data_IF_620294568175
#
_entry.id   IF_620294568175
#
_cell.length_a   1.000
_cell.length_b   1.000
_cell.length_c   1.000
_cell.angle_alpha   90.00
_cell.angle_beta   90.00
_cell.angle_gamma   90.00
#
_symmetry.space_group_name_H-M   'P 1'
#
loop_
_entity.id
_entity.type
_entity.pdbx_description
1 polymer ?
#
# COMPACT_ATOMS: atom_id res chain seq x y z
N UNK A 1 -17.46 -62.37 -16.72
CA UNK A 1 -17.28 -61.15 -15.90
C UNK A 1 -16.51 -60.39 -17.24
N UNK A 2 -16.89 -59.30 -17.60
CA UNK A 2 -16.74 -58.48 -18.60
C UNK A 2 -16.24 -57.47 -17.67
N UNK A 3 -14.78 -56.80 -17.90
CA UNK A 3 -14.25 -56.09 -17.31
C UNK A 3 -14.70 -54.74 -17.72
N UNK A 4 -15.09 -54.76 -19.01
CA UNK A 4 -15.63 -53.42 -19.85
C UNK A 4 -16.78 -52.98 -19.28
N UNK A 5 -17.79 -54.07 -18.81
CA UNK A 5 -18.99 -53.46 -18.24
C UNK A 5 -18.79 -52.88 -16.50
N UNK A 6 -17.62 -53.61 -15.99
CA UNK A 6 -17.45 -52.86 -14.75
C UNK A 6 -16.99 -51.14 -14.59
N UNK A 7 -16.01 -50.86 -16.16
CA UNK A 7 -15.51 -50.15 -15.81
C UNK A 7 -16.23 -48.41 -16.37
N UNK A 8 -17.10 -48.63 -16.91
CA UNK A 8 -18.37 -47.89 -17.22
C UNK A 8 -19.12 -47.55 -16.42
N UNK A 9 -19.70 -48.19 -15.28
CA UNK A 9 -20.36 -48.58 -13.98
C UNK A 9 -19.38 -47.52 -13.48
N UNK A 10 -17.97 -47.60 -12.67
CA UNK A 10 -17.15 -46.53 -12.22
C UNK A 10 -16.94 -44.99 -12.42
N UNK A 11 -16.69 -45.29 -14.31
CA UNK A 11 -17.43 -43.70 -14.65
C UNK A 11 -18.72 -43.03 -14.88
N UNK A 12 -19.66 -43.66 -14.45
CA UNK A 12 -20.91 -43.09 -14.10
C UNK A 12 -21.03 -42.42 -12.59
N UNK A 13 -20.09 -43.53 -11.81
CA UNK A 13 -20.32 -43.33 -10.06
C UNK A 13 -19.67 -41.61 -10.20
N UNK A 14 -18.05 -41.73 -10.99
CA UNK A 14 -17.03 -40.81 -11.09
C UNK A 14 -17.95 -39.10 -11.07
N UNK A 15 -18.81 -39.37 -12.19
CA UNK A 15 -19.49 -38.52 -12.97
C UNK A 15 -20.27 -37.95 -12.08
N UNK A 16 -21.51 -38.45 -11.10
CA UNK A 16 -22.17 -38.86 -10.46
C UNK A 16 -21.78 -37.79 -8.89
N UNK A 17 -20.61 -38.33 -8.63
CA UNK A 17 -19.92 -37.69 -7.87
C UNK A 17 -19.09 -36.17 -7.61
N UNK A 18 -19.00 -36.07 -9.16
CA UNK A 18 -18.28 -34.89 -9.71
C UNK A 18 -19.53 -33.84 -9.61
N UNK A 19 -21.14 -34.13 -9.90
CA UNK A 19 -21.84 -32.97 -9.73
C UNK A 19 -22.47 -32.78 -8.58
N UNK A 20 -22.49 -33.63 -7.82
CA UNK A 20 -22.41 -33.59 -6.41
C UNK A 20 -21.37 -32.39 -5.66
N UNK A 21 -20.30 -32.55 -6.02
CA UNK A 21 -19.22 -32.01 -5.65
C UNK A 21 -19.42 -30.09 -5.85
N UNK A 22 -20.05 -30.02 -6.93
CA UNK A 22 -20.41 -29.01 -7.83
C UNK A 22 -21.56 -28.25 -6.98
N UNK A 23 -22.45 -28.98 -6.60
CA UNK A 23 -23.95 -28.53 -6.19
C UNK A 23 -23.50 -27.94 -4.38
N UNK A 24 -22.68 -28.90 -3.69
CA UNK A 24 -22.24 -28.50 -2.77
C UNK A 24 -20.96 -27.14 -2.82
N UNK A 25 -20.24 -26.92 -3.82
CA UNK A 25 -19.83 -25.65 -4.04
C UNK A 25 -20.69 -24.18 -4.23
N UNK A 26 -21.89 -24.89 -4.46
CA UNK A 26 -22.84 -23.75 -4.59
C UNK A 26 -23.42 -23.18 -3.63
N UNK A 27 -23.31 -24.48 -2.21
CA UNK A 27 -23.78 -23.79 -0.93
C UNK A 27 -22.50 -23.61 0.12
N UNK A 28 -21.02 -23.75 -0.60
CA UNK A 28 -20.07 -23.33 0.05
C UNK A 28 -19.91 -21.89 -0.15
N UNK A 29 -20.66 -21.46 -1.57
CA UNK A 29 -20.60 -20.18 -1.68
C UNK A 29 -22.06 -19.34 -1.42
N UNK A 30 -22.32 -19.59 -0.35
CA UNK A 30 -23.60 -18.90 1.00
C UNK A 30 -22.25 -19.10 2.13
N UNK A 31 -21.55 -19.51 2.17
CA UNK A 31 -19.97 -19.08 2.85
C UNK A 31 -19.58 -18.13 2.43
N UNK A 32 -19.29 -17.47 1.18
CA UNK A 32 -18.83 -16.71 0.42
C UNK A 32 -19.06 -14.91 1.14
N UNK A 33 -19.63 -15.15 2.47
CA UNK A 33 -19.31 -13.73 3.01
C UNK A 33 -18.18 -13.37 3.64
N UNK A 34 -17.03 -14.43 3.21
CA UNK A 34 -15.53 -14.07 3.53
C UNK A 34 -15.05 -13.82 2.50
N UNK A 35 -15.30 -14.18 0.81
CA UNK A 35 -14.55 -14.16 -0.43
C UNK A 35 -14.59 -12.75 -0.88
N UNK A 36 -15.08 -11.96 -0.53
CA UNK A 36 -14.31 -10.31 -0.39
C UNK A 36 -13.53 -9.95 -0.39
N UNK A 37 -12.80 -10.66 1.04
CA UNK A 37 -10.80 -10.19 1.75
C UNK A 37 -10.46 -11.02 0.78
N UNK A 38 -10.74 -12.39 0.23
CA UNK A 38 -9.85 -13.54 0.08
C UNK A 38 -10.03 -12.82 -1.43
N UNK A 39 -11.15 -12.41 -2.48
CA UNK A 39 -10.54 -11.87 -3.75
C UNK A 39 -9.66 -10.94 -3.80
N UNK A 40 -10.59 -9.58 -3.00
CA UNK A 40 -9.64 -8.66 -3.31
C UNK A 40 -7.93 -8.22 -2.68
N UNK A 41 -7.77 -9.39 -1.44
CA UNK A 41 -6.58 -9.55 -0.72
C UNK A 41 -5.68 -10.18 -2.49
N UNK A 42 -6.06 -11.49 -3.01
CA UNK A 42 -5.26 -11.99 -4.19
C UNK A 42 -5.42 -11.02 -5.43
N UNK A 43 -6.19 -10.30 -5.69
CA UNK A 43 -5.81 -9.06 -6.48
C UNK A 43 -4.93 -8.00 -6.22
N UNK A 44 -4.95 -7.78 -5.04
CA UNK A 44 -3.87 -7.16 -4.18
C UNK A 44 -2.64 -7.64 -4.28
N UNK A 45 -2.59 -8.90 -4.30
CA UNK A 45 -0.93 -9.39 -3.94
C UNK A 45 -0.49 -9.68 -5.99
N UNK A 46 -1.46 -9.95 -6.56
CA UNK A 46 -1.00 -9.84 -7.93
C UNK A 46 -0.72 -8.63 -8.56
N UNK A 47 -1.69 -7.68 -8.18
CA UNK A 47 -1.38 -6.19 -8.29
C UNK A 47 0.19 -6.04 -7.53
N UNK A 48 0.35 -6.07 -6.48
CA UNK A 48 1.69 -6.26 -5.84
C UNK A 48 2.87 -6.73 -6.53
N UNK A 49 2.82 -7.99 -7.01
CA UNK A 49 3.63 -8.86 -7.73
C UNK A 49 4.23 -8.23 -8.76
N UNK A 50 2.91 -8.21 -9.67
CA UNK A 50 3.41 -6.96 -10.91
C UNK A 50 3.92 -5.75 -10.65
N UNK A 51 3.28 -4.76 -10.16
CA UNK A 51 4.26 -3.92 -9.74
C UNK A 51 5.52 -3.71 -9.35
N UNK A 52 6.18 -4.99 -7.98
CA UNK A 52 7.11 -5.20 -7.97
C UNK A 52 8.12 -5.51 -9.49
N UNK A 53 7.38 -5.94 -9.98
CA UNK A 53 7.76 -6.61 -11.26
C UNK A 53 8.44 -5.31 -12.43
N UNK A 54 7.17 -5.00 -12.53
CA UNK A 54 7.42 -3.77 -13.36
C UNK A 54 8.31 -2.76 -12.77
N UNK A 55 8.71 -2.47 -11.36
CA UNK A 55 9.41 -1.49 -10.68
C UNK A 55 10.86 -1.95 -10.71
N UNK A 56 11.19 -3.38 -10.35
CA UNK A 56 12.13 -4.08 -10.98
C UNK A 56 12.72 -3.55 -12.34
N UNK A 57 12.02 -3.86 -13.36
CA UNK A 57 12.63 -3.81 -14.69
C UNK A 57 12.35 -2.16 -15.48
N UNK A 58 11.79 -1.35 -14.48
CA UNK A 58 11.89 0.85 -14.83
C UNK A 58 13.19 0.62 -14.14
N UNK A 59 13.44 0.24 -13.28
CA UNK A 59 14.87 0.43 -12.44
C UNK A 59 15.91 -0.05 -13.13
N UNK A 60 15.74 -1.39 -14.04
CA UNK A 60 16.87 -1.68 -14.76
C UNK A 60 16.77 -1.14 -16.47
N UNK A 61 15.85 -0.46 -16.50
CA UNK A 61 15.61 0.21 -17.78
C UNK A 61 16.29 1.63 -18.51
N UNK A 62 16.79 2.00 -17.44
CA UNK A 62 17.99 3.48 -17.43
C UNK A 62 16.71 4.69 -17.23
N UNK A 63 16.18 4.58 -15.51
CA UNK A 63 16.96 5.89 -15.53
C UNK A 63 17.86 6.78 -15.74
N UNK A 64 18.18 7.74 -16.30
CA UNK A 64 19.41 7.92 -16.90
C UNK A 64 20.60 7.99 -15.90
N UNK A 65 21.53 8.11 -16.33
CA UNK A 65 23.46 7.98 -15.88
C UNK A 65 23.68 8.81 -14.16
N UNK A 66 22.51 9.67 -14.13
CA UNK A 66 22.45 10.29 -12.19
C UNK A 66 22.02 9.58 -11.75
N UNK A 67 21.01 8.74 -11.91
CA UNK A 67 20.09 7.94 -10.89
C UNK A 67 19.12 9.05 -10.32
N UNK A 68 18.43 8.44 -9.23
CA UNK A 68 17.12 9.68 -8.40
C UNK A 68 18.26 10.35 -7.84
N UNK A 69 17.72 11.57 -8.26
CA UNK A 69 18.19 12.83 -7.48
C UNK A 69 17.81 12.96 -6.17
N UNK A 70 18.56 14.10 -5.66
CA UNK A 70 17.71 13.91 -3.72
C UNK A 70 16.77 14.92 -3.74
N UNK A 71 15.92 14.64 -3.13
CA UNK A 71 13.98 15.03 -2.88
C UNK A 71 14.81 16.35 -2.52
N UNK A 72 13.88 17.39 -2.81
CA UNK A 72 13.48 18.58 -1.97
C UNK A 72 12.42 18.90 -1.65
N UNK A 73 12.01 19.49 -0.58
CA UNK A 73 11.09 19.79 0.59
C UNK A 73 9.80 19.70 -0.91
N UNK A 74 9.95 20.51 -1.88
CA UNK A 74 9.05 20.76 -3.07
C UNK A 74 8.71 19.83 -3.59
N UNK A 75 9.54 18.44 -3.99
CA UNK A 75 9.07 17.41 -5.06
C UNK A 75 9.07 16.61 -3.78
N UNK A 76 9.39 16.55 -2.82
CA UNK A 76 8.88 15.01 -1.62
C UNK A 76 7.27 15.27 -2.03
N UNK A 77 6.96 15.84 -1.62
CA UNK A 77 5.19 15.95 -1.82
C UNK A 77 4.24 15.45 -2.83
N UNK A 78 4.98 16.24 -3.68
CA UNK A 78 4.24 15.84 -5.16
C UNK A 78 4.96 14.32 -5.74
N UNK A 79 6.18 13.60 -5.31
CA UNK A 79 6.27 12.21 -4.97
C UNK A 79 5.29 11.64 -4.67
N UNK A 80 4.86 11.76 -3.19
CA UNK A 80 4.41 11.02 -2.48
C UNK A 80 2.84 10.92 -2.76
N UNK A 81 2.33 12.14 -3.64
CA UNK A 81 1.07 12.05 -4.03
C UNK A 81 0.82 10.78 -4.94
N UNK A 82 2.03 10.95 -6.11
CA UNK A 82 2.25 10.29 -6.78
C UNK A 82 2.34 9.05 -6.87
N UNK A 83 3.13 8.86 -5.84
CA UNK A 83 3.44 6.88 -5.10
C UNK A 83 2.19 6.18 -4.65
N UNK A 84 1.11 7.03 -3.79
CA UNK A 84 0.05 7.11 -3.18
C UNK A 84 -1.17 6.79 -4.21
N UNK A 85 -0.91 7.49 -4.62
CA UNK A 85 -2.15 7.29 -6.26
C UNK A 85 -1.94 5.88 -7.12
N UNK A 86 -0.57 6.07 -7.36
CA UNK A 86 -0.14 4.33 -7.78
C UNK A 86 -0.33 3.46 -7.46
N UNK A 87 -0.33 3.68 -6.03
CA UNK A 87 -0.53 2.35 -5.04
C UNK A 87 -2.27 1.76 -4.86
N UNK A 88 -3.17 3.18 -5.30
CA UNK A 88 -4.25 3.07 -4.61
C UNK A 88 -5.29 2.89 -6.17
N UNK A 89 -4.97 3.51 -7.25
CA UNK A 89 -5.61 3.64 -8.08
C UNK A 89 -5.66 2.26 -8.93
N UNK A 90 -6.55 1.53 -9.17
CA UNK A 90 -7.07 -0.42 -9.84
C UNK A 90 -6.39 0.28 -11.03
N UNK A 91 -5.71 -0.01 -11.95
CA UNK A 91 -5.05 0.14 -13.69
C UNK A 91 -3.74 1.16 -13.47
N UNK A 92 -3.48 1.57 -12.68
CA UNK A 92 -1.80 2.51 -12.83
C UNK A 92 -1.57 2.00 -14.38
N UNK A 93 -0.94 2.48 -14.91
CA UNK A 93 0.14 2.06 -16.10
C UNK A 93 1.06 2.05 -15.91
N UNK A 94 2.01 1.68 -16.60
CA UNK A 94 3.70 1.04 -16.85
C UNK A 94 4.42 2.50 -16.36
N UNK A 95 4.04 3.50 -17.40
CA UNK A 95 4.33 4.76 -17.31
C UNK A 95 4.45 5.47 -16.51
N UNK A 96 3.77 5.79 -15.73
CA UNK A 96 3.63 6.18 -14.24
C UNK A 96 4.24 5.55 -13.31
N UNK A 97 4.22 4.22 -13.55
CA UNK A 97 5.68 3.54 -12.48
C UNK A 97 6.70 3.48 -13.20
N UNK A 98 6.96 3.83 -14.16
CA UNK A 98 8.71 4.09 -14.75
C UNK A 98 8.74 5.57 -14.40
N UNK A 99 8.04 6.49 -14.15
CA UNK A 99 8.34 7.96 -14.05
C UNK A 99 8.39 7.91 -12.32
N UNK A 100 8.02 7.32 -11.91
CA UNK A 100 8.13 7.49 -9.78
C UNK A 100 9.41 6.70 -10.27
N UNK A 101 9.64 5.40 -10.34
CA UNK A 101 11.22 4.54 -10.61
C UNK A 101 12.52 5.29 -10.47
N UNK A 102 12.09 6.39 -11.78
CA UNK A 102 12.74 6.64 -12.29
C UNK A 102 13.24 8.39 -12.20
N UNK A 103 12.04 8.87 -11.55
CA UNK A 103 12.84 10.47 -10.93
C UNK A 103 12.82 10.18 -9.46
N UNK A 104 12.30 9.69 -8.64
CA UNK A 104 12.32 9.20 -7.31
C UNK A 104 12.98 8.35 -6.54
N UNK A 105 12.84 7.20 -7.19
CA UNK A 105 13.04 6.40 -7.08
C UNK A 105 12.09 4.94 -6.21
N UNK A 106 12.83 3.91 -6.45
CA UNK A 106 11.62 2.88 -5.78
C UNK A 106 12.34 1.52 -5.31
N UNK A 107 11.49 0.77 -4.42
CA UNK A 107 10.56 1.52 -3.43
C UNK A 107 10.67 2.63 -2.93
N UNK A 108 9.59 3.48 -1.99
CA UNK A 108 9.42 4.61 -1.50
C UNK A 108 11.09 5.10 -0.51
N UNK A 109 10.53 3.76 0.30
CA UNK A 109 12.55 3.67 1.23
C UNK A 109 13.29 4.07 0.62
N UNK A 110 13.55 3.37 -0.68
CA UNK A 110 15.27 4.43 -1.12
C UNK A 110 15.19 5.45 -1.64
N UNK A 111 14.18 6.73 -1.60
CA UNK A 111 14.36 7.79 -1.46
C UNK A 111 15.42 8.47 -0.93
N UNK A 112 15.71 9.41 -1.20
CA UNK A 112 17.15 9.97 -1.05
C UNK A 112 16.53 11.59 -0.23
N UNK A 113 15.88 11.10 0.78
CA UNK A 113 15.57 12.63 1.92
C UNK A 113 16.83 13.22 2.86
N UNK A 114 17.92 12.57 2.42
CA UNK A 114 19.08 13.33 3.75
C UNK A 114 18.96 14.70 3.58
N UNK A 115 18.19 15.65 2.48
CA UNK A 115 18.39 17.17 2.38
C UNK A 115 17.23 17.51 2.84
N UNK A 116 16.39 16.86 2.94
CA UNK A 116 15.17 17.98 3.59
C UNK A 116 15.37 18.25 5.21
N UNK A 117 14.28 19.33 5.20
CA UNK A 117 14.51 20.27 6.82
C UNK A 117 13.00 19.91 7.13
N UNK A 118 12.36 20.11 6.58
CA UNK A 118 10.61 20.14 6.38
C UNK A 118 10.18 19.08 5.52
N UNK A 119 9.47 18.14 6.43
CA UNK A 119 8.57 16.94 6.42
C UNK A 119 7.22 16.88 6.76
N UNK A 120 6.40 18.33 7.16
CA UNK A 120 5.49 18.48 7.60
C UNK A 120 4.15 18.06 6.65
N UNK A 121 2.98 17.54 7.54
CA UNK A 121 2.15 17.26 6.37
C UNK A 121 1.99 16.37 4.94
N UNK A 122 2.92 15.52 5.40
CA UNK A 122 3.74 15.04 4.02
C UNK A 122 2.69 13.45 3.73
N UNK A 123 1.75 12.89 5.01
CA UNK A 123 1.04 12.23 4.76
C UNK A 123 -0.20 12.36 5.35
N UNK A 124 -0.69 14.14 5.40
CA UNK A 124 -1.26 14.23 5.79
C UNK A 124 -3.10 13.87 5.20
N UNK A 125 -3.73 13.87 5.89
CA UNK A 125 -5.55 13.90 5.63
C UNK A 125 -5.95 15.01 5.51
N UNK A 126 -7.12 15.23 5.12
CA UNK A 126 -7.97 16.11 5.00
C UNK A 126 -7.91 16.63 6.37
N UNK A 127 -7.50 18.13 6.78
CA UNK A 127 -7.76 18.52 8.33
C UNK A 127 -9.07 18.80 8.68
N UNK A 128 -9.90 19.60 7.55
CA UNK A 128 -11.31 20.20 7.95
C UNK A 128 -12.44 18.83 8.57
N UNK A 129 -12.12 17.56 8.67
CA UNK A 129 -13.64 16.63 8.79
C UNK A 129 -13.07 16.26 9.89
N UNK A 130 -13.40 16.63 11.22
CA UNK A 130 -13.47 16.15 12.65
C UNK A 130 -13.96 14.32 12.25
N UNK A 131 -13.34 13.26 12.10
CA UNK A 131 -14.01 11.89 11.95
C UNK A 131 -14.23 11.65 13.12
N UNK A 132 -13.37 12.15 14.29
CA UNK A 132 -13.88 11.93 15.96
C UNK A 132 -15.42 11.39 16.34
N UNK A 133 -16.08 11.59 15.63
CA UNK A 133 -17.96 11.63 15.91
C UNK A 133 -18.39 10.18 15.41
N UNK A 134 -17.81 9.76 13.82
CA UNK A 134 -18.72 8.77 13.16
C UNK A 134 -17.68 7.56 13.96
N UNK A 135 -18.82 6.42 13.55
CA UNK A 135 -18.12 5.02 14.12
C UNK A 135 -17.62 4.57 12.37
N UNK A 136 -16.18 5.01 12.64
CA UNK A 136 -15.07 5.07 11.33
C UNK A 136 -15.27 3.60 10.65
N UNK A 137 -15.73 3.10 9.51
CA UNK A 137 -15.29 2.41 8.63
C UNK A 137 -14.81 3.14 7.38
N UNK A 138 -13.17 3.70 7.18
CA UNK A 138 -13.12 3.50 6.48
C UNK A 138 -12.97 3.52 5.08
N UNK A 139 -13.59 2.40 5.08
CA UNK A 139 -13.70 1.46 3.35
C UNK A 139 -15.50 1.62 2.43
N UNK A 140 -15.82 2.71 3.56
CA UNK A 140 -17.39 2.67 3.00
C UNK A 140 -17.32 4.24 2.11
N UNK A 141 -16.26 5.69 2.40
CA UNK A 141 -16.01 6.17 1.77
C UNK A 141 -15.20 6.66 0.72
N UNK A 142 -15.43 6.90 -0.40
CA UNK A 142 -15.05 6.41 -1.94
C UNK A 142 -14.27 7.78 -2.23
N UNK A 143 -14.21 8.70 -1.93
CA UNK A 143 -13.49 10.15 -1.89
C UNK A 143 -12.64 10.72 -1.07
N UNK A 144 -12.22 9.38 -0.15
CA UNK A 144 -10.53 9.34 0.33
C UNK A 144 -9.31 9.58 -0.07
N UNK A 145 -8.64 10.88 0.00
CA UNK A 145 -7.23 11.06 -0.70
C UNK A 145 -6.34 9.65 -0.25
N UNK A 146 -5.53 9.73 -1.49
CA UNK A 146 -4.95 8.18 -1.63
C UNK A 146 -3.69 8.15 -0.67
N UNK A 147 -3.26 9.31 0.22
CA UNK A 147 -2.59 9.99 0.97
C UNK A 147 -2.90 8.87 2.08
N UNK A 148 -4.18 9.50 2.52
CA UNK A 148 -4.69 8.75 4.12
C UNK A 148 -4.52 7.45 4.17
N UNK A 149 -4.35 6.57 3.38
CA UNK A 149 -4.54 4.93 3.17
C UNK A 149 -2.68 4.56 3.10
N UNK A 150 -2.00 5.71 3.05
CA UNK A 150 -0.06 5.52 3.14
C UNK A 150 0.00 4.90 4.46
N UNK A 151 0.68 3.57 3.97
CA UNK A 151 1.24 2.45 5.13
C UNK A 151 2.52 1.66 4.29
N UNK A 152 3.19 1.98 3.40
CA UNK A 152 4.37 1.97 2.82
C UNK A 152 5.64 2.37 4.08
N UNK A 153 6.11 0.70 4.46
CA UNK A 153 7.79 1.46 5.10
C UNK A 153 8.12 2.02 4.86
N UNK A 154 8.79 3.21 5.53
CA UNK A 154 9.48 4.37 5.28
C UNK A 154 11.11 4.38 6.60
N UNK A 155 11.14 3.86 7.47
CA UNK A 155 12.00 3.33 8.76
C UNK A 155 13.49 3.15 7.83
N UNK A 156 13.87 3.15 6.87
CA UNK A 156 15.07 3.64 6.59
C UNK A 156 15.61 4.73 5.56
N UNK A 157 14.41 5.79 6.22
CA UNK A 157 15.26 6.99 5.55
C UNK A 157 15.91 8.26 6.69
N UNK A 158 17.14 8.93 6.34
CA UNK A 158 17.65 9.58 7.06
C UNK A 158 17.17 11.20 7.01
N UNK A 159 16.71 10.95 8.61
CA UNK A 159 15.56 12.12 8.81
C UNK A 159 16.36 13.26 9.71
N UNK A 160 18.20 13.08 9.68
CA UNK A 160 18.87 14.01 10.15
C UNK A 160 19.29 15.34 10.23
N UNK A 161 18.41 15.56 9.41
CA UNK A 161 18.43 17.18 8.43
C UNK A 161 17.02 17.71 8.74
N UNK A 162 16.22 16.84 9.40
CA UNK A 162 15.06 17.29 9.36
C UNK A 162 14.18 18.31 11.14
N UNK A 163 13.85 19.43 10.72
CA UNK A 163 13.62 20.81 11.17
C UNK A 163 12.07 20.39 11.85
N UNK A 164 11.46 20.46 10.95
CA UNK A 164 10.16 20.35 11.12
C UNK A 164 9.56 18.96 11.06
N UNK A 165 8.78 17.99 11.91
CA UNK A 165 7.16 16.77 11.17
C UNK A 165 5.98 17.87 11.86
N UNK A 166 5.66 18.96 11.63
CA UNK A 166 4.23 18.96 12.20
C UNK A 166 3.30 18.31 11.13
N UNK A 167 2.33 18.00 11.85
CA UNK A 167 1.24 16.91 10.91
C UNK A 167 1.45 15.83 10.23
N UNK A 168 2.53 15.47 10.15
CA UNK A 168 3.17 14.71 8.71
C UNK A 168 2.48 13.39 8.85
N UNK A 169 1.84 13.26 9.67
CA UNK A 169 0.47 11.55 9.73
C UNK A 169 -0.63 11.88 10.31
N UNK A 170 -0.91 13.33 10.23
CA UNK A 170 -2.15 13.74 10.95
C UNK A 170 -3.28 13.21 9.65
N UNK A 171 -4.46 12.40 10.70
CA UNK A 171 -5.20 11.82 9.69
C UNK A 171 -4.92 10.70 8.75
N UNK A 172 -3.86 10.35 8.71
CA UNK A 172 -3.03 8.84 8.27
C UNK A 172 -3.48 7.53 8.96
N UNK A 173 -5.04 7.29 7.97
CA UNK A 173 -5.82 6.47 8.82
C UNK A 173 -5.09 4.81 8.45
N UNK A 174 -4.47 4.58 7.79
CA UNK A 174 -3.67 3.06 7.58
C UNK A 174 -2.22 3.35 8.02
N UNK A 175 -2.17 3.93 8.25
CA UNK A 175 -0.32 4.35 8.86
C UNK A 175 0.03 3.76 10.55
N UNK A 176 1.06 2.62 10.19
CA UNK A 176 1.61 1.49 11.22
C UNK A 176 2.61 1.29 11.43
N UNK A 177 3.51 1.81 10.38
CA UNK A 177 5.08 1.21 10.10
C UNK A 177 6.12 1.89 11.26
N UNK A 178 7.40 0.85 11.67
CA UNK A 178 7.93 0.89 12.43
C UNK A 178 8.99 2.29 11.32
N UNK A 179 9.28 3.71 12.49
CA UNK A 179 10.30 4.65 11.88
C UNK A 179 10.90 4.88 13.90
N UNK A 180 11.42 3.87 14.28
CA UNK A 180 11.94 4.07 15.29
C UNK A 180 13.72 4.54 15.03
N UNK A 181 13.95 3.92 13.74
CA UNK A 181 15.12 4.60 13.28
C UNK A 181 15.29 5.70 13.13
N UNK A 182 14.37 7.15 13.05
CA UNK A 182 14.47 8.37 12.39
C UNK A 182 14.90 8.72 13.68
N UNK A 183 16.39 9.50 13.36
CA UNK A 183 16.95 10.69 14.43
C UNK A 183 16.02 11.90 13.95
N UNK A 184 15.52 11.69 14.90
CA UNK A 184 14.53 13.44 15.72
C UNK A 184 15.38 14.29 16.33
N UNK A 185 16.53 13.96 16.68
CA UNK A 185 17.50 15.59 17.38
C UNK A 185 17.21 16.49 17.10
N UNK A 186 17.38 16.90 15.66
CA UNK A 186 16.85 18.47 15.10
C UNK A 186 15.48 19.01 15.21
N UNK A 187 14.65 17.50 15.52
CA UNK A 187 13.13 18.44 14.96
C UNK A 187 12.73 19.81 16.22
N UNK A 188 11.96 20.49 15.63
CA UNK A 188 11.97 21.62 16.61
C UNK A 188 9.96 21.31 16.90
N UNK A 189 9.31 21.22 16.04
CA UNK A 189 8.01 20.89 15.68
C UNK A 189 7.23 19.54 15.23
N UNK A 190 7.11 18.91 15.95
CA UNK A 190 6.07 17.45 15.80
C UNK A 190 4.57 17.85 16.44
N UNK A 191 4.19 19.52 16.02
CA UNK A 191 2.57 19.59 16.44
C UNK A 191 1.82 18.57 15.71
N UNK A 192 0.64 18.28 16.14
CA UNK A 192 -0.50 16.75 15.50
C UNK A 192 0.07 15.67 14.73
N UNK A 193 1.54 15.55 14.86
CA UNK A 193 1.96 14.87 13.86
C UNK A 193 1.54 13.29 13.30
N UNK A 194 0.65 12.96 14.98
CA UNK A 194 -0.28 11.79 14.62
C UNK A 194 -1.74 12.14 14.96
N UNK A 195 -2.06 13.04 14.79
CA UNK A 195 -3.26 13.29 15.48
C UNK A 195 -4.24 12.84 14.42
N UNK A 196 -5.35 11.55 14.78
CA UNK A 196 -6.46 10.81 14.42
C UNK A 196 -5.65 9.75 13.13
N UNK A 197 -4.43 9.26 13.66
CA UNK A 197 -3.55 8.12 13.25
C UNK A 197 -3.83 6.82 14.20
N UNK A 198 -5.16 6.49 14.37
CA UNK A 198 -5.73 5.99 15.43
C UNK A 198 -4.61 4.22 15.15
N UNK A 199 -4.07 3.51 13.98
CA UNK A 199 -3.21 2.63 14.43
C UNK A 199 -2.15 2.29 14.66
N UNK A 200 -1.65 3.72 14.52
CA UNK A 200 -0.04 4.06 14.71
C UNK A 200 0.30 3.58 16.40
N UNK A 201 0.95 2.53 16.69
CA UNK A 201 1.55 2.02 18.00
C UNK A 201 2.84 1.95 18.06
N UNK A 202 4.00 2.33 17.54
CA UNK A 202 5.12 2.48 17.32
C UNK A 202 6.20 2.91 18.10
N UNK A 203 7.33 2.89 18.31
CA UNK A 203 8.59 3.52 18.92
C UNK A 203 8.34 5.23 17.74
N UNK A 204 8.62 5.91 18.88
CA UNK A 204 9.45 7.36 18.18
C UNK A 204 10.44 7.44 18.87
N UNK A 205 11.87 7.76 18.42
CA UNK A 205 13.05 8.43 19.01
C UNK A 205 14.37 7.41 19.08
N UNK A 206 15.19 7.86 17.83
CA UNK A 206 16.61 7.56 17.79
C UNK A 206 17.38 8.49 18.23
#
# INVERSE_FOLDING_TARGET
MNIKDDCLHVEEEIIQQQQLMEHDFGRLLIHALSYLDVVTLLQKQVVSKQFKELCTKAISMKCGNDGPKPLTNSTLREAVVKFCDIMYKEGSNKEDMEEIACTYGFPIDSWNVSQLTNMSELFCGDQNYDYSELHFDPSEFVEMDSVTHFNAFIGSWDTSNVTTMNCMFCSAYAFNQDIGRWDVSKVTDMKNMFRNCKPFNQYIGG
#
